data_IF_412162195395
#
_entry.id   IF_412162195395
#
_cell.length_a   1.000
_cell.length_b   1.000
_cell.length_c   1.000
_cell.angle_alpha   90.00
_cell.angle_beta   90.00
_cell.angle_gamma   90.00
#
_symmetry.space_group_name_H-M   'P 1'
#
loop_
_entity.id
_entity.type
_entity.pdbx_description
1 polymer ?
#
# COMPACT_ATOMS: atom_id res chain seq x y z
N UNK A 1 -46.97 -89.64 -3.96
CA UNK A 1 -45.92 -88.88 -3.89
C UNK A 1 -45.63 -87.44 -3.98
N UNK A 2 -45.45 -86.92 -1.98
CA UNK A 2 -45.63 -85.60 -1.54
C UNK A 2 -44.06 -85.54 -1.40
N UNK A 3 -42.90 -84.58 -1.71
CA UNK A 3 -41.92 -84.26 -2.03
C UNK A 3 -41.54 -82.95 -1.15
N UNK A 4 -41.06 -83.42 0.11
CA UNK A 4 -41.04 -82.44 1.79
C UNK A 4 -39.49 -81.27 1.02
N UNK A 5 -39.97 -80.33 0.72
CA UNK A 5 -38.84 -79.15 1.04
C UNK A 5 -38.29 -78.68 2.22
N UNK A 6 -37.13 -79.19 2.91
CA UNK A 6 -36.30 -78.46 4.14
C UNK A 6 -36.10 -76.93 3.80
N UNK A 7 -36.93 -75.91 4.77
CA UNK A 7 -36.67 -74.87 5.09
C UNK A 7 -35.09 -74.13 5.27
N UNK A 8 -34.95 -73.02 4.34
CA UNK A 8 -33.55 -71.78 4.72
C UNK A 8 -33.43 -71.69 6.01
N UNK A 9 -31.94 -72.12 6.78
CA UNK A 9 -31.52 -71.05 8.17
C UNK A 9 -31.35 -69.51 7.17
N UNK A 10 -32.12 -68.67 7.66
CA UNK A 10 -31.45 -67.39 8.31
C UNK A 10 -29.97 -67.19 8.53
N UNK A 11 -29.48 -66.96 8.25
CA UNK A 11 -27.99 -66.42 8.39
C UNK A 11 -27.90 -64.84 9.43
N UNK A 12 -27.70 -64.91 10.55
CA UNK A 12 -28.10 -63.71 11.57
C UNK A 12 -26.64 -63.40 11.88
N UNK A 13 -25.75 -63.41 10.46
CA UNK A 13 -24.24 -63.12 10.67
C UNK A 13 -23.79 -61.56 10.07
N UNK A 14 -24.70 -61.17 9.35
CA UNK A 14 -24.52 -59.38 8.89
C UNK A 14 -24.29 -58.06 9.87
N UNK A 15 -24.95 -58.19 10.84
CA UNK A 15 -25.27 -56.99 11.16
C UNK A 15 -23.97 -56.91 12.69
N UNK A 16 -23.51 -57.82 13.07
CA UNK A 16 -22.02 -57.90 13.97
C UNK A 16 -21.17 -57.33 13.37
N UNK A 17 -20.79 -57.56 12.07
CA UNK A 17 -19.27 -57.03 11.24
C UNK A 17 -19.83 -55.46 10.33
N UNK A 18 -21.18 -55.06 10.60
CA UNK A 18 -21.51 -53.56 10.54
C UNK A 18 -21.31 -52.69 11.47
N UNK A 19 -21.55 -53.42 13.23
CA UNK A 19 -21.40 -52.43 13.91
C UNK A 19 -20.23 -52.47 14.24
N UNK A 20 -19.14 -53.14 13.82
CA UNK A 20 -17.78 -53.81 14.53
C UNK A 20 -17.06 -52.56 13.37
N UNK A 21 -17.01 -52.38 11.77
CA UNK A 21 -16.84 -51.56 10.59
C UNK A 21 -16.79 -49.81 11.42
N UNK A 22 -18.51 -50.07 11.79
CA UNK A 22 -18.67 -48.37 12.53
C UNK A 22 -18.02 -48.23 13.40
N UNK A 23 -18.16 -49.06 14.03
CA UNK A 23 -17.37 -48.30 15.73
C UNK A 23 -16.09 -48.11 15.66
N UNK A 24 -15.33 -49.10 14.90
CA UNK A 24 -13.73 -48.26 14.36
C UNK A 24 -13.72 -47.15 13.31
N UNK A 25 -14.42 -47.10 12.44
CA UNK A 25 -14.66 -46.17 11.89
C UNK A 25 -15.24 -44.28 12.42
N UNK A 26 -15.49 -44.82 14.18
CA UNK A 26 -15.91 -43.53 14.69
C UNK A 26 -14.85 -43.43 15.47
N UNK A 27 -14.51 -44.36 16.19
CA UNK A 27 -12.88 -44.50 16.76
C UNK A 27 -11.92 -44.00 16.12
N UNK A 28 -11.67 -44.11 14.97
CA UNK A 28 -10.82 -43.53 14.02
C UNK A 28 -10.93 -41.81 13.63
N UNK A 29 -12.01 -41.45 13.37
CA UNK A 29 -12.40 -40.12 13.09
C UNK A 29 -12.72 -39.54 14.38
N UNK A 30 -12.82 -40.08 15.79
CA UNK A 30 -13.13 -39.05 16.61
C UNK A 30 -11.50 -38.49 16.87
N UNK A 31 -10.27 -39.37 17.03
CA UNK A 31 -8.82 -39.00 16.82
C UNK A 31 -8.38 -37.76 15.84
N UNK A 32 -8.94 -37.99 14.80
CA UNK A 32 -9.01 -37.69 13.31
C UNK A 32 -9.36 -36.23 13.60
N UNK A 33 -10.21 -36.00 14.08
CA UNK A 33 -10.89 -34.90 14.08
C UNK A 33 -10.63 -33.73 15.25
N UNK A 34 -10.39 -34.49 16.76
CA UNK A 34 -10.20 -33.87 17.64
C UNK A 34 -8.34 -33.38 17.89
N UNK A 35 -7.94 -34.49 16.92
CA UNK A 35 -6.80 -34.16 16.86
C UNK A 35 -5.83 -34.37 15.71
N UNK A 36 -6.58 -33.99 14.57
CA UNK A 36 -6.32 -33.47 13.45
C UNK A 36 -5.62 -32.87 12.72
N UNK A 37 -5.94 -31.30 13.60
CA UNK A 37 -5.53 -29.99 13.65
C UNK A 37 -3.80 -30.15 14.21
N UNK A 38 -4.30 -31.00 15.60
CA UNK A 38 -2.90 -31.02 16.31
C UNK A 38 -1.64 -32.33 15.27
N UNK A 39 -1.99 -33.11 14.97
CA UNK A 39 -1.32 -33.97 14.37
C UNK A 39 -0.56 -33.45 12.68
N UNK A 40 -1.50 -32.79 12.00
CA UNK A 40 -1.27 -31.84 11.26
C UNK A 40 -0.51 -30.79 11.51
N UNK A 41 -0.52 -30.17 12.82
CA UNK A 41 0.45 -29.26 13.17
C UNK A 41 1.99 -29.52 13.71
N UNK A 42 1.61 -30.68 14.28
CA UNK A 42 2.84 -31.64 14.76
C UNK A 42 3.62 -32.52 13.36
N UNK A 43 3.40 -32.54 12.26
CA UNK A 43 3.69 -33.57 11.69
C UNK A 43 4.14 -32.37 10.25
N UNK A 44 3.40 -31.06 10.33
CA UNK A 44 4.02 -29.81 9.56
C UNK A 44 4.79 -29.00 9.67
N UNK A 45 5.44 -28.83 9.43
CA UNK A 45 6.95 -27.89 10.45
C UNK A 45 6.68 -26.70 10.92
N UNK A 46 7.21 -26.08 11.28
CA UNK A 46 6.59 -24.65 12.25
C UNK A 46 5.69 -23.76 11.00
N UNK A 47 4.15 -23.55 11.46
CA UNK A 47 3.54 -22.37 10.81
C UNK A 47 4.16 -20.99 10.22
N UNK A 48 4.95 -20.41 10.72
CA UNK A 48 5.45 -19.62 10.34
C UNK A 48 6.64 -19.28 9.54
N UNK A 49 7.71 -20.76 9.75
CA UNK A 49 8.67 -20.76 8.51
C UNK A 49 7.33 -21.58 7.48
N UNK A 50 6.71 -21.82 7.52
CA UNK A 50 6.18 -22.30 6.34
C UNK A 50 5.13 -20.62 5.82
N UNK A 51 4.24 -20.25 6.29
CA UNK A 51 4.33 -18.51 5.78
C UNK A 51 5.64 -18.23 5.46
N UNK A 52 6.32 -17.51 5.91
CA UNK A 52 7.91 -17.33 5.18
C UNK A 52 8.09 -18.08 3.89
N UNK A 53 8.21 -19.30 3.58
CA UNK A 53 8.39 -19.42 2.43
C UNK A 53 7.52 -19.34 1.45
N UNK A 54 6.28 -19.37 1.92
CA UNK A 54 5.35 -18.74 0.51
C UNK A 54 5.39 -17.26 0.34
N UNK A 55 5.88 -16.88 1.48
CA UNK A 55 6.24 -15.03 1.23
C UNK A 55 6.79 -14.63 0.21
N UNK A 56 8.28 -15.60 0.46
CA UNK A 56 9.22 -15.41 -0.68
C UNK A 56 9.23 -15.62 -1.90
N UNK A 57 8.19 -16.49 -2.15
CA UNK A 57 7.53 -17.32 -3.20
C UNK A 57 6.69 -16.17 -4.10
N UNK A 58 5.62 -15.45 -2.89
CA UNK A 58 4.84 -14.16 -3.28
C UNK A 58 5.72 -13.10 -4.09
N UNK A 59 6.83 -13.03 -3.18
CA UNK A 59 7.48 -11.50 -3.64
C UNK A 59 8.09 -12.26 -5.09
N UNK A 60 8.54 -13.19 -5.42
CA UNK A 60 9.31 -13.55 -6.60
C UNK A 60 8.16 -13.33 -7.58
N UNK A 61 6.96 -13.91 -7.23
CA UNK A 61 5.97 -13.78 -8.09
C UNK A 61 5.53 -12.15 -8.39
N UNK A 62 5.55 -11.26 -7.48
CA UNK A 62 5.08 -10.04 -7.56
C UNK A 62 6.32 -9.19 -8.64
N UNK A 63 7.63 -9.45 -8.16
CA UNK A 63 8.77 -9.12 -9.31
C UNK A 63 8.71 -9.59 -10.61
N UNK A 64 8.55 -10.65 -10.62
CA UNK A 64 8.87 -11.21 -11.93
C UNK A 64 7.45 -11.40 -13.03
N UNK A 65 6.41 -10.28 -12.45
CA UNK A 65 5.34 -9.99 -13.06
C UNK A 65 4.45 -11.03 -13.72
N UNK A 66 4.76 -12.46 -13.05
CA UNK A 66 3.74 -13.28 -13.85
C UNK A 66 2.81 -13.88 -13.37
N UNK A 67 1.62 -13.22 -12.47
CA UNK A 67 0.69 -13.40 -12.36
C UNK A 67 -0.01 -11.90 -12.14
N UNK A 68 -1.80 -11.98 -12.28
CA UNK A 68 -2.24 -10.78 -12.24
C UNK A 68 -2.63 -10.37 -10.55
N UNK A 69 -2.60 -8.98 -10.36
CA UNK A 69 -3.39 -8.53 -9.17
C UNK A 69 -4.12 -8.89 -8.59
N UNK A 70 -5.13 -9.90 -9.28
CA UNK A 70 -6.00 -10.40 -8.26
C UNK A 70 -5.65 -12.12 -8.11
N UNK A 71 -4.87 -12.80 -8.88
CA UNK A 71 -3.90 -13.74 -8.36
C UNK A 71 -3.02 -13.65 -7.59
N UNK A 72 -2.51 -12.52 -7.21
CA UNK A 72 -1.33 -12.13 -6.08
C UNK A 72 -2.51 -11.82 -4.63
N UNK A 73 -3.62 -11.51 -4.89
CA UNK A 73 -4.47 -10.91 -3.76
C UNK A 73 -4.88 -12.42 -3.14
N UNK A 74 -5.47 -13.54 -3.59
CA UNK A 74 -5.75 -14.52 -3.64
C UNK A 74 -4.45 -15.25 -2.81
N UNK A 75 -3.71 -15.01 -3.15
CA UNK A 75 -1.91 -16.01 -2.91
C UNK A 75 -2.08 -15.44 -1.38
N UNK A 76 -1.79 -14.12 -1.15
CA UNK A 76 -2.06 -13.27 0.21
C UNK A 76 -3.13 -13.56 1.40
N UNK A 77 -4.20 -14.08 0.66
CA UNK A 77 -5.36 -14.75 1.65
C UNK A 77 -5.09 -16.02 2.03
N UNK A 78 -4.43 -17.14 1.34
CA UNK A 78 -3.99 -18.28 2.07
C UNK A 78 -2.56 -18.06 2.63
N UNK A 79 -2.34 -17.20 2.22
CA UNK A 79 -1.07 -17.25 3.61
C UNK A 79 -1.48 -16.40 4.65
N UNK A 80 -2.48 -15.52 4.68
CA UNK A 80 -2.91 -15.18 6.19
C UNK A 80 -3.59 -16.02 6.93
N UNK A 81 -4.38 -16.75 6.03
CA UNK A 81 -5.11 -18.12 7.24
C UNK A 81 -3.62 -19.35 8.04
N UNK A 82 -2.77 -19.19 7.25
CA UNK A 82 -1.71 -19.74 7.51
C UNK A 82 -0.56 -18.73 9.03
N UNK A 83 -0.86 -17.67 8.47
CA UNK A 83 -0.27 -16.58 9.85
C UNK A 83 -1.36 -16.51 10.67
N UNK A 84 -2.63 -16.77 10.78
CA UNK A 84 -3.86 -16.29 11.55
C UNK A 84 -3.36 -17.82 12.49
N UNK A 85 -3.52 -18.93 11.77
CA UNK A 85 -3.10 -20.31 12.80
C UNK A 85 -2.19 -20.38 13.38
N UNK A 86 -1.09 -19.27 13.05
CA UNK A 86 0.47 -19.25 13.96
C UNK A 86 -0.18 -18.25 15.30
N UNK A 87 -1.00 -17.48 15.15
CA UNK A 87 -1.53 -16.25 15.50
C UNK A 87 -2.48 -17.12 16.74
N UNK A 88 -3.03 -17.86 16.63
CA UNK A 88 -3.80 -18.85 17.70
C UNK A 88 -3.03 -19.86 18.91
N UNK A 89 -2.08 -19.84 18.04
CA UNK A 89 -0.99 -21.11 18.88
C UNK A 89 -0.04 -20.45 19.72
N UNK A 90 0.15 -18.66 19.02
CA UNK A 90 1.16 -18.08 19.62
C UNK A 90 1.19 -17.01 19.19
N UNK A 91 0.10 -16.06 20.04
CA UNK A 91 -0.18 -14.62 20.01
C UNK A 91 0.68 -13.59 19.92
N UNK A 92 1.92 -13.63 21.35
CA UNK A 92 2.28 -12.77 21.54
C UNK A 92 3.93 -12.58 21.02
N UNK A 93 3.91 -13.36 19.94
CA UNK A 93 5.40 -13.87 18.96
C UNK A 93 5.58 -12.52 18.17
N UNK A 94 6.66 -11.44 18.03
CA UNK A 94 7.19 -10.68 17.37
C UNK A 94 6.63 -11.23 15.83
N UNK A 95 7.15 -12.26 15.34
CA UNK A 95 7.34 -12.48 14.07
C UNK A 95 5.50 -12.54 13.58
N UNK A 96 4.64 -13.08 14.30
CA UNK A 96 2.96 -13.20 13.97
C UNK A 96 2.94 -12.39 13.59
N UNK A 97 3.00 -10.86 14.28
CA UNK A 97 2.66 -9.68 14.54
C UNK A 97 3.32 -8.69 12.73
N UNK A 98 4.54 -8.78 12.72
CA UNK A 98 5.72 -8.70 11.78
C UNK A 98 4.58 -9.20 10.46
N UNK A 99 4.62 -10.44 10.66
CA UNK A 99 3.41 -11.52 9.20
C UNK A 99 2.27 -10.54 9.06
N UNK A 100 1.79 -10.96 9.62
CA UNK A 100 -0.03 -9.88 9.81
C UNK A 100 0.48 -8.53 9.36
N UNK A 101 1.19 -7.62 9.80
CA UNK A 101 1.66 -6.39 9.16
C UNK A 101 1.70 -6.64 7.90
N UNK A 102 2.71 -7.13 7.19
CA UNK A 102 3.46 -8.03 6.38
C UNK A 102 2.58 -8.27 5.21
N UNK A 103 1.55 -8.96 5.26
CA UNK A 103 0.50 -9.27 3.98
C UNK A 103 -0.55 -7.99 4.08
N UNK A 104 -1.24 -7.43 5.09
CA UNK A 104 -1.29 -6.18 5.08
C UNK A 104 -0.63 -4.77 4.35
N UNK A 105 0.30 -5.31 4.38
CA UNK A 105 1.03 -4.04 3.28
C UNK A 105 1.46 -4.45 2.18
N UNK A 106 1.69 -5.77 1.86
CA UNK A 106 1.60 -6.23 0.98
C UNK A 106 -0.26 -6.69 -0.27
N UNK A 107 -1.19 -6.33 0.75
CA UNK A 107 -2.44 -6.08 0.12
C UNK A 107 -2.64 -4.69 -0.48
N UNK A 108 -1.66 -3.36 0.52
CA UNK A 108 -1.91 -2.40 0.27
C UNK A 108 -1.31 -2.04 -1.07
N UNK A 109 0.04 -2.60 -1.17
CA UNK A 109 1.13 -1.93 -2.35
C UNK A 109 0.59 -2.35 -3.75
N UNK A 110 -0.71 -4.01 -3.52
CA UNK A 110 -1.37 -4.29 -4.92
C UNK A 110 -2.59 -3.63 -4.86
N UNK A 111 -3.13 -2.64 -4.09
CA UNK A 111 -4.09 -2.00 -4.01
C UNK A 111 -3.49 -0.94 -4.54
N UNK A 112 -2.95 -0.15 -4.17
CA UNK A 112 -1.92 1.25 -4.57
C UNK A 112 -1.27 1.17 -6.06
N UNK A 113 -1.77 2.51 -6.75
CA UNK A 113 -1.16 2.72 -8.03
C UNK A 113 -0.05 3.87 -7.47
N UNK A 114 1.29 3.50 -7.46
CA UNK A 114 2.41 4.39 -7.57
C UNK A 114 2.89 4.82 -8.56
N UNK A 115 2.98 5.99 -8.94
CA UNK A 115 3.13 7.02 -10.18
C UNK A 115 3.27 8.09 -9.45
N UNK A 116 4.39 9.01 -10.39
CA UNK A 116 4.37 10.61 -10.10
C UNK A 116 3.32 11.12 -10.25
N UNK A 117 2.19 10.62 -10.52
CA UNK A 117 1.14 11.68 -10.84
C UNK A 117 0.16 11.27 -9.30
N UNK A 118 -0.14 10.05 -9.17
CA UNK A 118 -0.10 10.13 -7.46
C UNK A 118 0.49 10.71 -6.46
N UNK A 119 1.88 10.41 -6.84
CA UNK A 119 2.33 11.55 -5.97
C UNK A 119 2.11 12.93 -5.56
N UNK A 120 2.00 13.43 -6.89
CA UNK A 120 1.70 15.02 -6.69
C UNK A 120 0.48 14.79 -6.22
N UNK A 121 -0.64 14.58 -6.42
CA UNK A 121 -2.08 14.26 -6.32
C UNK A 121 -1.97 14.34 -4.76
N UNK A 122 -0.74 13.31 -3.83
CA UNK A 122 -0.98 13.34 -2.32
C UNK A 122 -0.14 14.83 -2.19
N UNK A 123 0.80 15.31 -2.40
CA UNK A 123 1.42 15.98 -2.04
C UNK A 123 1.25 17.36 -2.74
N UNK A 124 0.40 17.60 -3.43
CA UNK A 124 -0.22 18.65 -3.93
C UNK A 124 -1.45 18.93 -3.86
N UNK A 125 -2.39 18.75 -4.07
CA UNK A 125 -4.37 18.39 -4.42
C UNK A 125 -4.38 18.01 -2.61
N UNK A 126 -3.64 17.03 -1.87
CA UNK A 126 -3.76 16.55 -0.52
C UNK A 126 -5.01 15.22 -1.18
N UNK A 127 -5.43 14.61 -1.98
CA UNK A 127 -5.67 14.03 -2.68
C UNK A 127 -4.98 12.51 -1.99
N UNK A 128 -5.31 11.83 -1.61
CA UNK A 128 -5.00 10.12 -1.34
C UNK A 128 -5.21 9.58 -2.48
N UNK A 129 -4.11 9.04 -3.06
CA UNK A 129 -4.30 8.16 -4.21
C UNK A 129 -5.32 7.16 -4.30
N UNK A 130 -6.16 7.18 -5.80
CA UNK A 130 -7.22 6.02 -5.55
C UNK A 130 -6.93 4.73 -5.54
N UNK A 131 -7.66 3.80 -5.20
CA UNK A 131 -7.49 2.55 -5.18
C UNK A 131 -7.30 1.83 -6.27
N UNK A 132 -6.19 1.00 -6.84
CA UNK A 132 -6.46 0.54 -8.56
C UNK A 132 -7.76 -0.06 -8.59
N UNK A 133 -8.30 -0.03 -9.17
CA UNK A 133 -9.77 -0.72 -9.97
C UNK A 133 -9.79 -2.16 -10.12
N UNK A 134 -9.43 -2.91 -8.74
CA UNK A 134 -8.91 -4.42 -8.88
C UNK A 134 -11.06 -5.18 -9.11
N UNK A 135 -11.69 -6.06 -9.41
CA UNK A 135 -12.88 -6.49 -9.61
C UNK A 135 -12.89 -7.30 -8.29
N UNK A 136 -12.65 -6.90 -7.23
CA UNK A 136 -12.37 -7.49 -5.85
C UNK A 136 -13.21 -6.75 -4.61
N UNK A 137 -13.53 -7.15 -3.29
CA UNK A 137 -14.20 -6.48 -2.22
C UNK A 137 -13.30 -5.43 -1.63
N UNK A 138 -13.86 -4.08 -2.29
CA UNK A 138 -13.30 -2.85 -1.74
C UNK A 138 -12.91 -3.15 -0.09
N UNK A 139 -11.67 -3.02 0.06
CA UNK A 139 -11.18 -3.00 1.25
C UNK A 139 -10.40 -1.53 1.67
N UNK A 140 -10.70 -0.55 2.47
CA UNK A 140 -10.42 0.50 2.56
C UNK A 140 -9.09 0.47 2.97
N UNK A 141 -8.29 1.52 1.78
CA UNK A 141 -6.71 1.75 2.01
C UNK A 141 -6.85 2.40 3.76
N UNK A 142 -8.07 3.53 3.99
CA UNK A 142 -7.57 3.54 5.20
C UNK A 142 -7.51 2.89 6.37
N UNK A 143 -8.65 1.46 6.57
CA UNK A 143 -8.39 0.24 6.91
C UNK A 143 -7.13 -0.63 7.08
N UNK A 144 -6.54 -0.90 6.09
CA UNK A 144 -5.22 -1.41 5.67
C UNK A 144 -4.27 -0.57 6.04
N UNK A 145 -4.14 0.77 6.08
CA UNK A 145 -3.23 1.58 6.65
C UNK A 145 -2.71 1.14 8.05
N UNK A 146 -4.33 1.87 8.90
CA UNK A 146 -4.39 1.70 10.22
C UNK A 146 -3.86 -0.13 10.84
N UNK A 147 -4.19 -1.26 9.95
CA UNK A 147 -3.72 -2.80 10.31
C UNK A 147 -2.41 -2.63 10.53
N UNK A 148 -1.50 -2.22 9.20
CA UNK A 148 -0.09 -1.96 8.84
C UNK A 148 0.31 -1.31 10.09
N UNK A 149 0.46 -0.15 10.55
CA UNK A 149 1.11 0.59 11.26
C UNK A 149 0.40 -0.40 12.72
N UNK A 150 -0.78 -0.35 13.34
CA UNK A 150 -1.12 -1.29 14.38
C UNK A 150 -0.28 -2.27 15.23
N UNK A 151 -0.10 -3.32 13.36
CA UNK A 151 0.41 -4.46 14.05
C UNK A 151 2.13 -4.46 13.55
N UNK A 152 2.81 -3.39 12.87
CA UNK A 152 4.04 -3.45 12.75
C UNK A 152 4.46 -2.62 14.02
N UNK A 153 3.82 -1.49 14.47
CA UNK A 153 4.72 -0.97 15.57
C UNK A 153 4.58 -2.36 16.71
N UNK A 154 3.48 -3.04 17.02
CA UNK A 154 3.24 -4.42 17.89
C UNK A 154 4.57 -5.30 17.91
N UNK A 155 4.86 -5.49 16.86
CA UNK A 155 6.24 -6.05 15.79
C UNK A 155 7.42 -5.44 16.63
N UNK A 156 7.97 -4.52 16.25
CA UNK A 156 9.06 -3.74 16.79
C UNK A 156 9.22 -3.51 18.13
N UNK A 157 7.61 -3.41 18.81
CA UNK A 157 7.49 -3.25 20.53
C UNK A 157 7.92 -4.58 21.46
N UNK A 158 7.36 -5.81 20.67
CA UNK A 158 7.94 -6.83 20.87
C UNK A 158 9.73 -7.42 20.97
N UNK A 159 10.15 -6.67 19.92
CA UNK A 159 11.35 -6.98 19.12
C UNK A 159 11.84 -5.82 18.30
N UNK A 160 12.32 -5.26 19.23
CA UNK A 160 13.25 -4.03 18.82
C UNK A 160 14.54 -3.92 17.67
N UNK A 161 14.89 -5.07 17.76
CA UNK A 161 16.30 -5.65 16.75
C UNK A 161 15.74 -6.46 15.80
N UNK A 162 14.34 -6.42 15.72
CA UNK A 162 14.03 -7.05 14.15
C UNK A 162 14.71 -7.30 13.02
N UNK A 163 15.33 -8.22 12.59
CA UNK A 163 15.95 -8.05 11.24
C UNK A 163 15.50 -7.18 10.11
N UNK A 164 14.15 -7.01 10.54
CA UNK A 164 13.60 -6.85 8.53
C UNK A 164 13.05 -5.19 9.78
N UNK A 165 13.53 -4.36 10.53
CA UNK A 165 13.05 -3.67 11.11
C UNK A 165 12.95 -2.10 9.78
N UNK A 166 13.32 -2.13 8.98
CA UNK A 166 13.87 -0.88 7.91
C UNK A 166 12.22 -1.37 6.82
N UNK A 167 11.53 -2.53 7.02
CA UNK A 167 10.70 -3.01 6.11
C UNK A 167 9.41 -2.20 7.26
N UNK A 168 9.28 -3.14 8.36
CA UNK A 168 8.78 -2.56 9.32
C UNK A 168 7.55 -1.24 9.64
N UNK A 169 9.45 -0.33 9.43
CA UNK A 169 9.33 0.95 9.73
C UNK A 169 8.74 1.56 8.58
N UNK A 170 9.40 1.46 7.29
CA UNK A 170 8.57 1.44 5.77
C UNK A 170 7.08 1.31 5.59
N UNK A 171 6.86 0.29 6.05
CA UNK A 171 5.41 -0.49 6.00
C UNK A 171 4.56 0.55 7.19
N UNK A 172 5.14 1.01 8.46
CA UNK A 172 4.61 1.82 9.03
C UNK A 172 4.21 3.25 9.03
N UNK A 173 5.32 3.96 7.84
CA UNK A 173 5.08 5.27 7.12
C UNK A 173 3.79 4.92 5.75
N UNK A 174 3.97 4.20 5.17
CA UNK A 174 3.08 4.11 4.63
C UNK A 174 1.07 3.77 5.08
N UNK A 175 1.25 3.03 5.97
CA UNK A 175 0.26 2.81 6.84
C UNK A 175 -0.13 4.36 7.70
N UNK A 176 0.55 4.73 8.11
CA UNK A 176 0.30 6.38 9.03
C UNK A 176 0.06 7.52 8.16
N UNK A 177 0.77 7.66 6.72
CA UNK A 177 0.48 8.59 5.90
C UNK A 177 -1.12 8.26 5.63
N UNK A 178 -1.57 6.67 5.14
CA UNK A 178 -3.03 6.60 4.37
C UNK A 178 -4.08 6.58 5.94
N UNK A 179 -3.38 5.98 7.20
CA UNK A 179 -4.82 5.82 8.04
C UNK A 179 -4.80 7.27 8.89
N UNK A 180 -3.77 7.99 8.89
CA UNK A 180 -4.10 9.90 9.26
C UNK A 180 -3.80 11.23 8.48
N UNK A 181 -3.57 10.54 7.27
CA UNK A 181 -3.71 11.63 6.21
C UNK A 181 -3.01 12.91 6.32
N UNK A 182 -2.23 12.98 7.24
CA UNK A 182 -1.27 13.64 6.93
C UNK A 182 0.26 13.58 7.98
N UNK A 183 0.82 14.05 7.72
CA UNK A 183 2.36 14.81 8.18
C UNK A 183 2.37 14.93 10.06
N UNK A 184 2.00 13.49 10.66
CA UNK A 184 2.59 13.41 12.00
C UNK A 184 4.47 13.38 11.87
N UNK A 185 4.95 14.69 13.02
CA UNK A 185 5.78 14.62 13.06
C UNK A 185 7.09 13.41 13.30
N UNK A 186 6.31 12.64 13.65
CA UNK A 186 6.84 11.41 14.22
C UNK A 186 6.96 10.28 12.30
N UNK A 187 6.63 10.68 11.51
CA UNK A 187 6.79 10.42 10.51
C UNK A 187 7.61 10.46 9.48
N UNK A 188 8.32 11.72 10.17
CA UNK A 188 9.68 12.01 9.69
C UNK A 188 11.04 11.33 10.51
N UNK A 189 10.58 11.23 11.62
CA UNK A 189 11.58 10.07 12.05
C UNK A 189 11.58 9.09 11.63
N UNK A 190 10.86 8.19 11.29
CA UNK A 190 10.75 7.09 10.34
C UNK A 190 11.71 7.61 9.06
N UNK A 191 11.54 8.43 8.15
CA UNK A 191 11.97 8.35 6.75
C UNK A 191 14.21 8.39 7.41
N UNK A 192 13.87 8.59 8.34
CA UNK A 192 16.00 7.89 8.74
C UNK A 192 15.95 7.32 8.92
N UNK A 193 15.35 6.52 9.58
CA UNK A 193 15.05 5.16 10.14
C UNK A 193 14.63 4.06 8.97
N UNK A 194 14.30 4.53 8.34
CA UNK A 194 14.05 4.06 6.44
C UNK A 194 15.23 3.78 5.65
N UNK A 195 15.73 4.54 5.61
CA UNK A 195 17.03 5.10 4.96
C UNK A 195 18.17 4.56 5.67
N UNK A 196 18.40 4.22 6.88
CA UNK A 196 19.49 3.52 8.02
C UNK A 196 19.55 1.56 7.33
N UNK A 197 18.45 0.96 7.08
CA UNK A 197 18.36 -0.12 7.10
C UNK A 197 18.23 -1.04 5.40
N UNK A 198 19.01 -1.97 5.63
CA UNK A 198 18.40 -2.85 3.74
C UNK A 198 16.80 -3.10 4.25
N UNK A 199 16.41 -2.42 2.92
CA UNK A 199 14.75 -3.01 2.33
C UNK A 199 14.96 -4.13 1.25
N UNK A 200 14.33 -5.04 0.83
CA UNK A 200 13.99 -5.76 0.38
C UNK A 200 14.73 -5.32 -1.63
N UNK A 201 14.61 -5.62 -2.39
CA UNK A 201 14.83 -4.79 -3.83
C UNK A 201 13.70 -4.40 -4.46
N UNK A 202 12.50 -5.16 -4.43
CA UNK A 202 11.29 -4.32 -4.93
C UNK A 202 10.53 -3.71 -4.52
N UNK A 203 10.85 -3.34 -2.80
CA UNK A 203 10.48 -2.11 -2.07
C UNK A 203 11.32 -1.06 -2.18
N UNK A 204 12.62 -0.97 -3.11
CA UNK A 204 13.13 0.27 -2.76
C UNK A 204 11.98 1.18 -4.12
N UNK A 205 11.37 0.77 -5.15
CA UNK A 205 10.76 1.93 -5.85
C UNK A 205 9.53 2.79 -4.67
N UNK A 206 8.94 1.49 -3.68
CA UNK A 206 7.95 2.46 -2.84
C UNK A 206 8.78 2.62 -1.79
N UNK A 207 9.55 2.32 -1.30
CA UNK A 207 10.53 3.70 -0.44
C UNK A 207 11.04 4.73 -0.93
N UNK A 208 11.17 5.13 -2.65
CA UNK A 208 11.87 6.08 -3.14
C UNK A 208 10.59 7.15 -3.15
N UNK A 209 9.38 6.65 -3.14
CA UNK A 209 7.79 6.89 -3.78
C UNK A 209 7.74 8.04 -2.08
N UNK A 210 7.55 7.03 -1.00
CA UNK A 210 7.29 7.06 0.12
C UNK A 210 8.02 8.32 0.77
N UNK A 211 9.57 8.19 0.75
CA UNK A 211 10.66 9.50 1.09
C UNK A 211 10.16 10.66 0.38
N UNK A 212 9.86 10.78 -1.15
CA UNK A 212 9.53 12.04 -1.76
C UNK A 212 8.21 12.92 -1.30
N UNK A 213 7.03 11.76 -1.10
CA UNK A 213 5.68 12.07 -0.24
C UNK A 213 6.00 13.09 0.73
N UNK A 214 6.92 12.47 1.83
CA UNK A 214 6.75 12.83 3.01
C UNK A 214 7.72 14.10 3.40
N UNK A 215 9.22 14.29 2.51
CA UNK A 215 9.16 15.05 2.45
C UNK A 215 8.85 16.88 1.54
N UNK A 216 7.99 16.43 0.60
CA UNK A 216 6.91 17.47 0.24
C UNK A 216 6.21 17.77 1.48
N UNK A 217 5.65 16.95 2.07
CA UNK A 217 4.41 17.32 2.68
C UNK A 217 5.03 18.07 3.65
N UNK A 218 6.20 17.31 4.37
CA UNK A 218 6.71 18.30 5.54
C UNK A 218 7.72 19.52 4.81
N UNK A 219 7.76 20.08 3.98
CA UNK A 219 8.86 21.42 3.54
C UNK A 219 9.99 20.88 3.56
N UNK A 220 10.36 19.69 3.52
CA UNK A 220 12.20 19.81 3.08
C UNK A 220 12.57 19.89 2.08
N UNK A 221 12.43 21.36 1.06
CA UNK A 221 12.51 21.56 -0.07
C UNK A 221 13.97 20.81 -0.39
N UNK A 222 14.85 21.32 0.11
CA UNK A 222 16.32 21.03 -0.25
C UNK A 222 16.32 19.93 -0.50
N UNK A 223 16.14 18.84 0.92
CA UNK A 223 16.13 17.54 0.33
C UNK A 223 15.24 16.49 -0.21
N UNK A 224 14.56 17.14 -0.64
CA UNK A 224 13.56 17.13 -1.82
C UNK A 224 14.11 16.89 -2.76
N UNK A 225 14.81 17.93 -3.10
CA UNK A 225 15.68 18.13 -4.56
C UNK A 225 16.79 17.46 -4.40
N UNK A 226 17.27 17.18 -3.61
CA UNK A 226 18.13 16.03 -3.22
C UNK A 226 18.00 14.42 -3.23
N UNK A 227 16.78 14.05 -3.38
CA UNK A 227 16.55 13.04 -2.98
C UNK A 227 15.81 12.97 -4.53
N UNK A 228 15.42 13.84 -5.34
CA UNK A 228 14.81 13.63 -6.68
C UNK A 228 15.34 12.73 -7.59
N UNK A 229 15.41 12.30 -8.30
CA UNK A 229 16.03 11.40 -9.45
C UNK A 229 16.30 12.34 -10.58
N UNK A 230 17.77 12.59 -11.20
CA UNK A 230 18.20 13.24 -12.24
C UNK A 230 17.62 12.94 -13.37
N UNK A 231 16.83 14.18 -14.12
CA UNK A 231 16.13 14.57 -15.14
C UNK A 231 16.84 13.82 -16.46
N UNK A 232 18.51 13.43 -16.57
CA UNK A 232 18.93 13.03 -17.48
C UNK A 232 19.95 11.83 -16.64
N UNK A 233 18.87 10.50 -16.74
CA UNK A 233 19.46 9.11 -17.05
C UNK A 233 18.91 8.25 -17.57
N UNK A 234 18.37 8.57 -18.68
CA UNK A 234 17.81 7.79 -19.94
C UNK A 234 19.46 7.20 -20.65
N UNK A 235 20.59 6.95 -20.12
CA UNK A 235 21.94 6.59 -20.88
C UNK A 235 22.78 5.78 -20.22
N UNK A 236 22.92 5.15 -21.04
CA UNK A 236 23.83 3.68 -20.18
C UNK A 236 23.51 3.17 -19.43
N UNK A 237 23.53 1.70 -19.46
CA UNK A 237 23.10 0.36 -18.54
C UNK A 237 24.40 0.20 -17.87
N UNK A 238 23.93 0.47 -16.10
CA UNK A 238 24.53 -0.64 -15.38
C UNK A 238 23.26 -1.46 -15.04
N UNK A 239 23.43 -2.94 -15.10
CA UNK A 239 22.77 -3.88 -15.44
C UNK A 239 22.07 -4.28 -13.86
N UNK A 240 22.66 -3.69 -13.03
CA UNK A 240 21.82 -3.77 -11.65
C UNK A 240 20.72 -2.67 -11.20
N UNK A 241 20.84 -1.80 -12.27
CA UNK A 241 19.49 -0.53 -11.42
C UNK A 241 18.13 -1.18 -11.55
N UNK A 242 17.81 -1.14 -9.96
CA UNK A 242 16.16 -1.61 -9.59
C UNK A 242 15.68 -0.06 -9.59
N UNK A 243 14.52 -0.48 -10.58
CA UNK A 243 13.28 0.79 -11.24
C UNK A 243 13.00 1.57 -10.01
N UNK A 244 13.48 2.72 -10.53
CA UNK A 244 13.47 4.33 -9.76
C UNK A 244 12.03 4.79 -10.03
N UNK A 245 11.63 5.02 -8.83
CA UNK A 245 10.35 6.10 -9.41
C UNK A 245 10.42 7.30 -10.74
N UNK A 246 10.43 6.95 -11.90
CA UNK A 246 10.05 7.53 -13.30
C UNK A 246 8.94 8.67 -12.64
N UNK A 247 9.56 10.03 -12.73
CA UNK A 247 8.96 11.49 -13.00
C UNK A 247 9.24 12.48 -14.01
N UNK A 248 8.69 13.00 -15.02
CA UNK A 248 8.51 13.86 -15.82
C UNK A 248 8.99 15.09 -15.51
N UNK A 249 9.85 15.38 -16.46
CA UNK A 249 10.55 17.18 -15.66
C UNK A 249 9.41 17.77 -15.33
N UNK A 250 8.37 18.17 -16.05
CA UNK A 250 7.11 18.67 -15.56
C UNK A 250 6.65 18.43 -14.18
N UNK A 251 6.55 17.02 -13.57
CA UNK A 251 6.13 16.32 -12.57
C UNK A 251 7.18 17.02 -11.49
N UNK A 252 8.25 16.51 -11.51
CA UNK A 252 9.45 17.58 -10.86
C UNK A 252 9.38 18.42 -10.41
N UNK A 253 8.81 19.48 -11.52
CA UNK A 253 9.07 20.84 -11.39
C UNK A 253 8.19 21.09 -10.12
N UNK A 254 6.74 20.53 -10.56
CA UNK A 254 5.65 20.26 -9.55
C UNK A 254 5.32 19.87 -8.13
N UNK A 255 5.84 19.02 -7.88
CA UNK A 255 6.25 18.13 -6.49
C UNK A 255 7.34 19.45 -5.90
N UNK A 256 8.54 19.55 -6.97
CA UNK A 256 9.40 20.48 -5.70
C UNK A 256 8.40 22.25 -5.70
N UNK A 257 7.67 22.96 -6.86
CA UNK A 257 6.74 23.58 -6.46
C UNK A 257 6.20 23.37 -4.84
N UNK A 258 5.60 22.29 -5.00
CA UNK A 258 4.75 22.08 -3.89
C UNK A 258 5.42 21.82 -2.34
N UNK A 259 7.05 21.05 -2.60
CA UNK A 259 7.77 20.96 -1.04
C UNK A 259 8.02 22.64 -1.00
N UNK A 260 8.48 23.37 -1.93
CA UNK A 260 9.03 25.05 -1.75
C UNK A 260 7.37 25.56 -0.88
N UNK A 261 6.35 25.50 -1.30
CA UNK A 261 5.42 25.98 -0.38
C UNK A 261 5.24 25.39 0.31
N UNK A 262 5.07 23.94 1.01
CA UNK A 262 4.90 23.71 2.33
C UNK A 262 5.98 24.41 3.02
N UNK A 263 7.43 24.50 2.42
CA UNK A 263 8.73 24.93 3.41
C UNK A 263 8.52 26.46 3.48
N UNK A 264 7.46 27.29 3.20
CA UNK A 264 7.08 28.05 3.26
C UNK A 264 8.22 29.52 2.12
N UNK A 265 8.67 28.87 1.20
CA UNK A 265 9.77 29.24 0.24
C UNK A 265 9.08 30.10 -0.98
N UNK A 266 7.67 31.02 -0.91
CA UNK A 266 7.21 31.29 -1.33
C UNK A 266 7.92 31.79 -2.92
N UNK A 267 9.00 32.51 -2.66
CA UNK A 267 9.55 32.91 -4.09
C UNK A 267 9.56 31.88 -4.95
N UNK A 268 10.58 30.77 -4.34
CA UNK A 268 11.43 30.03 -5.08
C UNK A 268 9.52 28.70 -5.57
N UNK A 269 8.90 28.50 -4.85
CA UNK A 269 7.74 27.96 -5.06
C UNK A 269 7.04 28.82 -6.58
N UNK A 270 6.82 30.03 -6.48
CA UNK A 270 6.29 31.13 -7.08
C UNK A 270 7.06 30.75 -8.69
N UNK A 271 8.49 31.26 -8.26
CA UNK A 271 9.33 31.04 -9.52
C UNK A 271 9.52 29.62 -10.70
N UNK A 272 8.66 28.30 -9.66
CA UNK A 272 8.83 27.00 -10.78
C UNK A 272 7.10 26.96 -10.87
N UNK A 273 6.39 27.29 -10.04
CA UNK A 273 5.33 27.94 -10.66
C UNK A 273 5.00 28.30 -12.21
N UNK A 274 5.50 29.41 -12.25
CA UNK A 274 5.99 30.44 -13.66
C UNK A 274 6.36 29.74 -14.79
N UNK A 275 7.73 29.16 -14.27
CA UNK A 275 8.21 28.11 -15.25
C UNK A 275 7.38 27.36 -15.96
N UNK A 276 6.79 26.12 -15.16
CA UNK A 276 5.92 25.52 -15.84
C UNK A 276 5.10 26.00 -16.71
N UNK A 277 4.15 26.54 -15.88
CA UNK A 277 2.78 27.39 -16.61
C UNK A 277 3.42 27.87 -17.90
N UNK A 278 4.45 28.80 -18.06
CA UNK A 278 4.72 29.07 -19.59
C UNK A 278 5.61 28.14 -20.17
N UNK A 279 6.12 26.96 -19.72
CA UNK A 279 6.60 26.24 -20.76
C UNK A 279 5.71 25.07 -21.42
N UNK A 280 5.46 25.31 -22.99
CA UNK A 280 4.56 25.24 -23.92
C UNK A 280 4.64 23.48 -24.44
N UNK A 281 6.15 23.19 -24.12
CA UNK A 281 6.54 21.67 -24.09
C UNK A 281 5.68 20.86 -22.97
N UNK A 282 4.87 21.36 -22.00
CA UNK A 282 4.72 20.58 -20.60
C UNK A 282 3.12 20.24 -21.17
N UNK A 283 2.85 18.81 -20.67
CA UNK A 283 1.27 18.99 -20.61
C UNK A 283 0.61 19.80 -19.87
N UNK A 284 -0.83 19.96 -20.59
CA UNK A 284 -1.87 21.54 -20.38
C UNK A 284 -2.31 21.46 -19.03
N UNK A 285 -2.79 19.93 -18.51
CA UNK A 285 -2.63 19.99 -17.28
C UNK A 285 -1.62 20.06 -15.87
N UNK A 286 -0.70 20.63 -15.96
CA UNK A 286 0.84 20.96 -15.35
C UNK A 286 0.71 21.66 -15.66
N UNK A 287 0.28 22.52 -16.35
CA UNK A 287 0.13 24.24 -16.20
C UNK A 287 -0.95 24.73 -15.31
N UNK A 288 -2.23 23.68 -16.06
CA UNK A 288 -3.28 24.47 -14.93
C UNK A 288 -2.64 24.88 -13.42
N UNK A 289 -2.33 23.20 -12.83
CA UNK A 289 -1.63 23.04 -11.70
C UNK A 289 -0.75 24.39 -11.29
N UNK A 290 0.55 24.53 -12.11
CA UNK A 290 1.35 25.56 -11.73
C UNK A 290 0.64 26.77 -11.58
N UNK A 291 -0.28 27.05 -12.59
CA UNK A 291 -1.48 28.36 -12.36
C UNK A 291 -1.71 28.28 -10.65
N UNK A 292 -2.55 27.03 -10.80
CA UNK A 292 -3.09 27.04 -9.63
C UNK A 292 -2.41 27.38 -8.48
N UNK A 293 -1.11 26.95 -8.40
CA UNK A 293 -0.34 27.42 -7.41
C UNK A 293 0.05 29.04 -7.06
N UNK A 294 0.42 29.48 -7.96
CA UNK A 294 0.38 30.85 -8.18
C UNK A 294 -0.92 31.34 -6.75
N UNK A 295 -2.36 30.79 -7.35
CA UNK A 295 -3.11 31.26 -6.83
C UNK A 295 -3.20 30.87 -5.35
N UNK A 296 -2.60 29.84 -4.46
CA UNK A 296 -2.24 28.94 -3.41
C UNK A 296 -1.52 30.06 -2.48
N UNK A 297 -0.44 30.36 -3.72
CA UNK A 297 0.31 31.36 -3.27
C UNK A 297 -0.02 32.94 -2.28
N UNK A 298 -0.31 33.29 -3.36
CA UNK A 298 -1.22 34.37 -3.48
C UNK A 298 -2.63 35.08 -2.23
N UNK A 299 -2.98 33.42 -2.17
CA UNK A 299 -3.97 33.49 -1.27
C UNK A 299 -3.28 33.60 0.16
N UNK A 300 -2.36 32.80 0.37
CA UNK A 300 -1.65 32.60 1.90
C UNK A 300 -0.52 34.57 2.18
N UNK A 301 -0.33 34.89 0.72
CA UNK A 301 -0.20 36.34 0.83
C UNK A 301 -0.98 37.48 1.24
N UNK A 302 -2.33 37.01 1.45
CA UNK A 302 -3.63 37.97 1.91
C UNK A 302 -4.32 38.62 0.44
N UNK A 303 -3.56 38.14 -0.14
CA UNK A 303 -4.66 38.95 -1.79
C UNK A 303 -5.12 38.36 -2.19
N UNK A 304 -6.60 38.18 -2.01
CA UNK A 304 -7.78 37.12 -2.78
C UNK A 304 -7.75 37.12 -3.79
N UNK A 305 -8.01 38.73 -4.56
CA UNK A 305 -7.89 39.34 -5.27
C UNK A 305 -7.30 38.66 -6.75
N UNK A 306 -5.60 39.18 -6.44
CA UNK A 306 -4.87 38.15 -6.70
C UNK A 306 -5.07 36.63 -7.07
N UNK A 307 -5.66 36.02 -6.20
CA UNK A 307 -5.29 34.86 -5.63
C UNK A 307 -6.75 34.06 -6.73
N UNK A 308 -8.30 35.15 -7.03
CA UNK A 308 -9.20 35.04 -7.66
C UNK A 308 -8.97 34.75 -9.11
N UNK A 309 -7.83 35.48 -9.48
CA UNK A 309 -7.49 36.02 -11.11
C UNK A 309 -6.62 34.60 -11.34
N UNK A 310 -5.68 34.24 -10.78
CA UNK A 310 -4.95 32.61 -10.67
C UNK A 310 -5.77 31.71 -10.73
N UNK A 311 -7.00 31.52 -9.97
CA UNK A 311 -8.03 30.45 -10.02
C UNK A 311 -8.84 30.24 -11.14
N UNK A 312 -9.33 31.44 -11.57
CA UNK A 312 -9.83 31.93 -12.91
C UNK A 312 -9.54 31.35 -14.25
N UNK A 313 -7.89 31.80 -14.29
CA UNK A 313 -7.34 31.48 -15.44
C UNK A 313 -6.79 30.17 -15.44
N UNK A 314 -7.20 29.07 -14.60
CA UNK A 314 -6.37 27.85 -13.80
C UNK A 314 -7.66 27.11 -14.44
N UNK A 315 -8.94 27.29 -14.20
CA UNK A 315 -10.24 27.06 -14.73
C UNK A 315 -10.63 27.20 -15.96
N UNK A 316 -10.21 28.19 -17.02
CA UNK A 316 -10.26 28.44 -17.88
C UNK A 316 -9.10 27.62 -18.86
N UNK A 317 -8.17 27.63 -18.06
CA UNK A 317 -7.00 26.62 -18.86
C UNK A 317 -7.91 25.47 -18.97
N UNK A 318 -8.31 24.90 -18.10
CA UNK A 318 -9.28 23.80 -17.47
C UNK A 318 -10.30 23.54 -18.48
N UNK A 319 -10.76 24.21 -19.46
CA UNK A 319 -11.70 23.81 -19.63
C UNK A 319 -12.84 24.07 -19.37
N UNK A 320 -12.81 24.95 -18.11
CA UNK A 320 -14.15 24.78 -16.45
C UNK A 320 -14.19 22.96 -16.30
N UNK A 321 -13.41 22.44 -16.45
CA UNK A 321 -13.70 20.57 -16.24
C UNK A 321 -12.94 20.74 -14.37
N UNK A 322 -12.02 21.27 -14.07
CA UNK A 322 -11.06 21.09 -12.93
C UNK A 322 -12.19 21.66 -11.77
N UNK A 323 -13.27 20.35 -11.00
CA UNK A 323 -13.62 20.53 -10.04
C UNK A 323 -13.08 21.20 -8.49
N UNK A 324 -11.75 20.87 -8.66
CA UNK A 324 -11.00 21.31 -7.18
C UNK A 324 -10.60 22.43 -7.59
N UNK A 325 -10.04 23.29 -8.97
CA UNK A 325 -9.74 24.31 -9.19
C UNK A 325 -11.15 25.12 -8.91
N UNK A 326 -11.95 25.35 -9.05
CA UNK A 326 -14.11 25.48 -9.44
C UNK A 326 -14.52 25.96 -7.63
N UNK A 327 -13.74 24.51 -6.80
CA UNK A 327 -14.32 24.74 -5.62
C UNK A 327 -12.91 25.77 -4.87
N UNK A 328 -11.61 25.77 -5.11
CA UNK A 328 -10.87 27.12 -4.72
C UNK A 328 -11.74 28.45 -5.45
N UNK A 329 -11.72 28.66 -6.53
CA UNK A 329 -12.30 29.52 -6.89
C UNK A 329 -13.32 30.18 -5.92
N UNK A 330 -14.47 29.09 -5.46
CA UNK A 330 -16.02 29.73 -5.05
C UNK A 330 -15.14 30.27 -3.55
N UNK A 331 -14.47 29.55 -3.11
CA UNK A 331 -13.88 30.21 -1.45
C UNK A 331 -13.00 31.37 -1.22
N UNK A 332 -12.85 31.74 -2.75
CA UNK A 332 -12.26 33.47 -2.90
C UNK A 332 -13.18 34.07 -3.24
N UNK A 333 -14.09 33.61 -3.97
CA UNK A 333 -15.22 34.99 -4.59
C UNK A 333 -16.62 34.53 -4.35
N UNK A 334 -17.43 34.25 -2.87
CA UNK A 334 -18.83 33.65 -2.20
C UNK A 334 -19.52 34.88 -3.14
N UNK A 335 -20.23 34.34 -4.15
CA UNK A 335 -21.43 35.59 -4.94
C UNK A 335 -21.54 34.85 -6.33
N UNK A 336 -20.35 34.96 -7.24
CA UNK A 336 -20.48 34.21 -8.58
C UNK A 336 -21.65 33.22 -8.83
N UNK A 337 -22.63 33.34 -9.40
CA UNK A 337 -23.68 32.77 -10.04
C UNK A 337 -23.27 31.76 -11.04
N UNK A 338 -23.68 30.54 -11.39
CA UNK A 338 -23.20 29.45 -12.39
C UNK A 338 -23.55 29.77 -13.12
#
# INVERSE_FOLDING_TARGET
MYAYEPSKPKTRRGWIFWLGGLSLLIIAAIPAYLYGPLLYYGMSGDAILRAERRIERFEEEMNGGARSPRQLLVSLDEIGRMVDIAERTNPAVADVQYLQGLLAFYEFLLRLDLSGNTLWQLTGRGFLPPARAVDLPEKSLVQLGKRISVRMRKALALDPDLAAAAEANLAIAYGDLFFTGRTDPQLMNRVARIQAGPVRPFLRPHQDWIILALLALSGRAGELEAALPPTEQATEADEEQVPRLALSPGLRTLILCHGYYASRNYLQSLNLARRLKFDQTQPRHLRVEATRMEGEIFLIQRSPDAAAYFFREAYEMSEQTDDFVRNRLRTVTPGEPE
#
